data_IF_609094834043
#
_entry.id   IF_609094834043
#
_cell.length_a   1.000
_cell.length_b   1.000
_cell.length_c   1.000
_cell.angle_alpha   90.00
_cell.angle_beta   90.00
_cell.angle_gamma   90.00
#
_symmetry.space_group_name_H-M   'P 1'
#
loop_
_entity.id
_entity.type
_entity.pdbx_description
1 polymer ?
#
# COMPACT_ATOMS: atom_id res chain seq x y z
N UNK A 1 -53.07 -44.81 -73.92
CA UNK A 1 -52.74 -46.00 -72.52
C UNK A 1 -51.96 -44.54 -71.38
N UNK A 2 -52.80 -44.04 -70.90
CA UNK A 2 -52.07 -42.80 -70.23
C UNK A 2 -52.12 -43.17 -68.74
N UNK A 3 -50.88 -42.97 -68.28
CA UNK A 3 -50.49 -43.13 -66.56
C UNK A 3 -50.65 -42.10 -65.99
N UNK A 4 -51.24 -42.44 -64.63
CA UNK A 4 -51.30 -41.15 -63.95
C UNK A 4 -49.89 -40.69 -62.86
N UNK A 5 -50.21 -39.49 -62.72
CA UNK A 5 -48.92 -38.53 -62.16
C UNK A 5 -49.25 -38.59 -60.54
N UNK A 6 -48.32 -39.09 -60.05
CA UNK A 6 -48.67 -39.24 -58.32
C UNK A 6 -48.10 -37.93 -58.30
N UNK A 7 -48.50 -36.75 -57.49
CA UNK A 7 -48.26 -35.64 -56.66
C UNK A 7 -48.06 -36.03 -55.52
N UNK A 8 -47.08 -36.40 -55.23
CA UNK A 8 -46.55 -36.09 -53.72
C UNK A 8 -46.65 -34.63 -53.33
N UNK A 9 -47.11 -34.40 -52.02
CA UNK A 9 -47.77 -33.38 -51.31
C UNK A 9 -46.17 -33.12 -50.59
N UNK A 10 -45.72 -31.62 -50.77
CA UNK A 10 -44.79 -31.12 -50.34
C UNK A 10 -44.92 -30.92 -48.71
N UNK A 11 -46.03 -31.19 -48.01
CA UNK A 11 -46.25 -30.45 -46.46
C UNK A 11 -46.29 -31.07 -45.69
N UNK A 12 -45.54 -32.42 -45.28
CA UNK A 12 -45.45 -33.08 -44.05
C UNK A 12 -43.81 -33.24 -44.10
N UNK A 13 -43.16 -32.38 -44.46
CA UNK A 13 -41.57 -32.30 -44.01
C UNK A 13 -41.11 -31.19 -43.29
N UNK A 14 -41.98 -30.00 -43.49
CA UNK A 14 -41.49 -28.99 -42.49
C UNK A 14 -42.02 -29.06 -41.18
N UNK A 15 -42.74 -29.52 -40.63
CA UNK A 15 -43.50 -30.07 -39.42
C UNK A 15 -42.51 -30.58 -38.17
N UNK A 16 -41.08 -31.46 -38.83
CA UNK A 16 -40.31 -32.43 -38.43
C UNK A 16 -39.68 -31.67 -37.86
N UNK A 17 -39.14 -30.54 -38.91
CA UNK A 17 -37.63 -29.70 -38.05
C UNK A 17 -38.21 -28.65 -37.38
N UNK A 18 -39.02 -28.31 -37.03
CA UNK A 18 -39.63 -27.29 -35.68
C UNK A 18 -40.06 -27.50 -34.55
N UNK A 19 -39.58 -28.87 -34.80
CA UNK A 19 -39.51 -29.27 -32.80
C UNK A 19 -38.32 -30.00 -32.34
N UNK A 20 -37.42 -29.54 -32.90
CA UNK A 20 -36.38 -30.08 -32.57
C UNK A 20 -34.84 -28.89 -31.76
N UNK A 21 -35.38 -27.72 -32.18
CA UNK A 21 -34.59 -26.54 -31.83
C UNK A 21 -35.90 -26.05 -30.04
N UNK A 22 -36.46 -26.40 -29.61
CA UNK A 22 -37.00 -26.36 -28.47
C UNK A 22 -36.54 -27.08 -27.43
N UNK A 23 -35.58 -27.96 -26.99
CA UNK A 23 -34.93 -28.63 -25.95
C UNK A 23 -32.99 -28.16 -26.34
N UNK A 24 -33.06 -26.94 -25.90
CA UNK A 24 -31.48 -26.47 -25.42
C UNK A 24 -31.79 -26.25 -23.96
N UNK A 25 -31.05 -27.27 -23.60
CA UNK A 25 -31.35 -26.76 -21.68
C UNK A 25 -30.28 -25.90 -21.54
N UNK A 26 -31.30 -24.98 -20.91
CA UNK A 26 -30.88 -23.40 -20.58
C UNK A 26 -29.69 -24.50 -19.55
N UNK A 27 -28.54 -24.02 -20.17
CA UNK A 27 -27.14 -24.39 -18.92
C UNK A 27 -26.94 -22.81 -18.10
N UNK A 28 -28.24 -22.70 -17.18
CA UNK A 28 -27.95 -21.68 -16.41
C UNK A 28 -26.67 -22.20 -15.98
N UNK A 29 -25.66 -21.06 -16.21
CA UNK A 29 -24.67 -21.08 -16.14
C UNK A 29 -24.90 -20.40 -14.27
N UNK A 30 -25.01 -21.64 -13.37
CA UNK A 30 -24.49 -21.32 -11.93
C UNK A 30 -23.59 -20.64 -11.66
N UNK A 31 -23.35 -19.09 -11.87
CA UNK A 31 -22.57 -18.13 -11.50
C UNK A 31 -22.58 -18.78 -10.29
N UNK A 32 -21.44 -19.32 -9.96
CA UNK A 32 -21.09 -19.93 -8.48
C UNK A 32 -20.64 -18.34 -7.97
N UNK A 33 -21.58 -18.11 -6.89
CA UNK A 33 -21.18 -16.90 -6.33
C UNK A 33 -19.78 -17.07 -5.78
N UNK A 34 -18.82 -15.94 -6.46
CA UNK A 34 -17.67 -16.09 -5.84
C UNK A 34 -17.05 -15.65 -4.84
N UNK A 35 -16.64 -16.59 -3.42
CA UNK A 35 -16.65 -16.68 -2.28
C UNK A 35 -16.11 -15.33 -2.11
N UNK A 36 -16.89 -14.19 -1.25
CA UNK A 36 -16.89 -12.87 -0.78
C UNK A 36 -15.22 -12.86 0.51
N UNK A 37 -14.34 -12.19 -0.60
CA UNK A 37 -13.08 -12.42 0.61
C UNK A 37 -13.33 -11.12 1.65
N UNK A 38 -13.08 -11.56 3.03
CA UNK A 38 -12.94 -10.73 3.73
C UNK A 38 -11.25 -10.16 4.36
N UNK A 39 -11.11 -8.91 4.38
CA UNK A 39 -10.10 -8.36 3.96
C UNK A 39 -9.73 -7.59 5.54
N UNK A 40 -8.59 -7.96 6.23
CA UNK A 40 -8.27 -6.68 7.40
C UNK A 40 -7.26 -6.19 7.45
N UNK A 41 -7.30 -4.99 8.10
CA UNK A 41 -5.85 -3.66 7.33
C UNK A 41 -5.65 -3.43 8.82
N UNK A 42 -4.44 -3.49 9.77
CA UNK A 42 -3.98 -2.98 10.83
C UNK A 42 -3.26 -1.82 10.69
N UNK A 43 -3.28 -0.60 11.39
CA UNK A 43 -2.74 0.97 10.78
C UNK A 43 -1.97 1.00 12.07
N UNK A 44 -0.81 1.65 12.47
CA UNK A 44 -0.11 2.22 13.46
C UNK A 44 -0.20 3.43 13.61
N UNK A 45 -0.84 3.65 12.92
CA UNK A 45 -1.62 5.85 13.33
C UNK A 45 -2.91 6.35 12.05
N UNK A 46 -3.22 6.96 12.55
CA UNK A 46 -4.88 7.26 12.29
C UNK A 46 -4.41 7.01 10.65
N UNK A 47 -5.41 6.61 9.88
CA UNK A 47 -5.72 6.89 8.63
C UNK A 47 -6.08 8.72 8.01
N UNK A 48 -5.94 9.56 8.57
CA UNK A 48 -5.98 11.03 8.72
C UNK A 48 -4.42 11.66 8.95
N UNK A 49 -3.56 10.43 9.26
CA UNK A 49 -1.99 11.07 8.96
C UNK A 49 -1.38 11.84 7.94
N UNK A 50 -1.73 11.66 6.91
CA UNK A 50 -1.46 12.24 5.37
C UNK A 50 -0.48 11.35 4.86
N UNK A 51 -0.05 10.59 5.56
CA UNK A 51 1.57 9.79 5.15
C UNK A 51 1.27 8.39 4.93
N UNK A 52 1.68 7.40 6.31
CA UNK A 52 1.71 6.05 5.90
C UNK A 52 0.39 5.29 5.81
N UNK A 53 -0.28 5.40 6.95
CA UNK A 53 -1.36 5.02 7.09
C UNK A 53 -2.52 5.73 6.67
N UNK A 54 -2.69 6.41 5.75
CA UNK A 54 -3.10 7.11 4.64
C UNK A 54 -2.95 6.61 3.35
N UNK A 55 -1.99 6.27 3.16
CA UNK A 55 -1.52 5.85 1.60
C UNK A 55 -1.98 4.43 1.22
N UNK A 56 -2.13 3.49 2.93
CA UNK A 56 -2.83 2.15 3.07
C UNK A 56 -3.98 2.30 2.89
N UNK A 57 -4.43 2.99 3.19
CA UNK A 57 -6.01 3.23 3.41
C UNK A 57 -6.34 3.76 1.87
N UNK A 58 -5.89 4.32 1.35
CA UNK A 58 -6.15 4.86 -0.01
C UNK A 58 -6.55 3.60 -0.77
N UNK A 59 -5.34 2.98 -0.96
CA UNK A 59 -5.60 0.87 -1.51
C UNK A 59 -6.54 0.51 -0.76
N UNK A 60 -7.04 0.37 0.50
CA UNK A 60 -7.84 -0.34 0.86
C UNK A 60 -9.27 0.09 0.07
N UNK A 61 -9.26 1.33 0.38
CA UNK A 61 -10.54 2.01 -0.14
C UNK A 61 -11.15 1.25 -1.86
N UNK A 62 -10.05 1.32 -2.58
CA UNK A 62 -9.57 1.05 -3.99
C UNK A 62 -10.13 -0.88 -4.00
N UNK A 63 -9.36 -1.53 -2.91
CA UNK A 63 -9.83 -2.89 -2.79
C UNK A 63 -11.51 -3.62 -2.63
N UNK A 64 -11.94 -1.97 -2.17
CA UNK A 64 -13.58 -2.46 -1.85
C UNK A 64 -14.42 -2.15 -2.97
N UNK A 65 -13.47 -1.50 -3.79
CA UNK A 65 -14.79 -0.94 -5.39
C UNK A 65 -14.92 -2.76 -6.33
N UNK A 66 -13.71 -3.50 -5.74
CA UNK A 66 -13.91 -4.74 -6.50
C UNK A 66 -14.57 -5.84 -5.97
N UNK A 67 -15.31 -6.54 -7.31
CA UNK A 67 -16.51 -7.47 -6.36
C UNK A 67 -16.13 -8.54 -5.95
N UNK A 68 -16.83 -8.55 -4.81
CA UNK A 68 -17.01 -9.74 -3.55
C UNK A 68 -15.70 -9.76 -2.76
N UNK A 69 -15.31 -8.65 -2.77
CA UNK A 69 -14.50 -7.81 -1.60
C UNK A 69 -15.03 -7.12 -0.36
N UNK A 70 -14.79 -7.57 0.46
CA UNK A 70 -15.48 -7.13 2.24
C UNK A 70 -14.03 -6.14 3.01
N UNK A 71 -13.67 -5.23 3.35
CA UNK A 71 -12.61 -4.54 3.93
C UNK A 71 -12.78 -3.79 4.88
N UNK A 72 -12.42 -3.95 6.28
CA UNK A 72 -11.88 -3.49 7.43
C UNK A 72 -10.62 -3.44 7.87
N UNK A 73 -10.88 -1.74 8.35
CA UNK A 73 -9.17 -1.84 9.31
C UNK A 73 -9.23 -1.35 10.67
N UNK A 74 -8.47 -1.49 11.67
CA UNK A 74 -7.98 -0.72 13.29
C UNK A 74 -6.88 0.10 12.94
N UNK A 75 -7.13 1.32 13.40
CA UNK A 75 -6.28 2.27 13.24
C UNK A 75 -5.43 2.57 14.63
N UNK A 76 -4.27 3.11 14.39
CA UNK A 76 -3.26 3.83 15.69
C UNK A 76 -3.06 2.65 16.84
N UNK A 77 -3.19 1.71 16.03
CA UNK A 77 -2.65 0.36 16.88
C UNK A 77 -1.35 0.66 17.22
N UNK A 78 -0.91 0.74 18.47
CA UNK A 78 0.37 0.19 18.85
C UNK A 78 1.23 -0.84 18.78
N UNK A 79 2.63 -1.08 18.13
CA UNK A 79 3.33 -2.31 17.83
C UNK A 79 3.49 -2.91 19.24
N UNK A 80 3.49 -4.66 19.11
CA UNK A 80 3.93 -5.30 20.30
C UNK A 80 2.45 -6.26 20.70
N UNK A 81 2.04 -6.02 21.88
CA UNK A 81 1.07 -6.95 22.34
C UNK A 81 -0.87 -6.40 21.64
N UNK A 82 -0.58 -4.73 21.62
CA UNK A 82 -1.59 -4.83 20.92
C UNK A 82 -1.96 -5.24 19.39
N UNK A 83 -1.11 -4.93 18.65
CA UNK A 83 -0.97 -5.36 17.18
C UNK A 83 -1.01 -6.79 17.28
N UNK A 84 -0.95 -7.92 18.30
CA UNK A 84 -1.40 -9.33 18.17
C UNK A 84 -2.67 -9.10 18.39
N UNK A 85 -2.85 -8.40 19.47
CA UNK A 85 -4.56 -8.94 19.78
C UNK A 85 -5.50 -8.69 19.21
N UNK A 86 -5.36 -7.19 18.31
CA UNK A 86 -6.42 -7.22 17.01
C UNK A 86 -6.01 -8.48 15.62
N UNK A 87 -4.78 -8.21 15.38
CA UNK A 87 -4.95 -9.48 14.54
C UNK A 87 -5.61 -10.71 15.17
N UNK A 88 -5.39 -11.31 16.25
CA UNK A 88 -6.06 -12.61 16.75
C UNK A 88 -7.21 -12.52 16.56
N UNK A 89 -8.00 -11.30 16.81
CA UNK A 89 -9.52 -10.62 16.88
C UNK A 89 -9.72 -10.91 15.32
N UNK A 90 -9.15 -10.61 14.40
CA UNK A 90 -9.53 -10.64 13.41
C UNK A 90 -9.50 -11.68 12.45
N UNK A 91 -8.22 -12.84 12.76
CA UNK A 91 -8.28 -14.30 12.72
C UNK A 91 -9.53 -15.25 12.87
N UNK A 92 -9.82 -14.63 14.70
CA UNK A 92 -11.23 -15.59 15.44
C UNK A 92 -12.34 -15.38 14.07
N UNK A 93 -11.74 -14.11 13.74
CA UNK A 93 -13.52 -13.69 13.05
C UNK A 93 -13.75 -14.15 11.10
N UNK A 94 -12.47 -14.88 11.18
CA UNK A 94 -12.55 -15.77 9.89
C UNK A 94 -12.21 -14.48 8.61
N UNK A 95 -11.01 -13.88 8.84
CA UNK A 95 -10.48 -12.59 8.25
C UNK A 95 -9.67 -13.66 7.16
N UNK A 96 -9.92 -14.24 5.77
CA UNK A 96 -9.09 -14.69 4.83
C UNK A 96 -7.95 -14.39 4.71
N UNK A 97 -7.47 -12.67 4.57
CA UNK A 97 -6.44 -11.79 4.68
C UNK A 97 -6.35 -11.16 5.54
N UNK A 98 -5.14 -10.90 6.23
CA UNK A 98 -4.87 -9.56 6.91
C UNK A 98 -3.19 -8.77 6.89
N UNK A 99 -3.92 -7.70 6.17
CA UNK A 99 -2.34 -6.92 6.09
C UNK A 99 -2.21 -5.54 7.77
N UNK A 100 -0.93 -6.45 7.76
CA UNK A 100 -0.39 -5.42 8.94
C UNK A 100 0.92 -4.42 8.57
N UNK A 101 0.67 -3.24 8.85
CA UNK A 101 1.35 -2.46 7.60
C UNK A 101 2.39 -1.64 8.75
N UNK A 102 3.42 -2.25 9.86
CA UNK A 102 4.30 -1.38 10.64
C UNK A 102 5.20 -2.31 10.72
N UNK A 103 6.66 -2.27 10.60
CA UNK A 103 7.22 -2.87 11.25
C UNK A 103 7.72 -3.69 12.42
N UNK A 104 6.82 -3.21 13.20
CA UNK A 104 7.04 -3.71 14.49
C UNK A 104 5.93 -4.82 14.72
N UNK A 105 5.20 -4.88 13.67
CA UNK A 105 4.09 -6.04 14.22
C UNK A 105 4.32 -7.62 13.53
N UNK A 106 5.65 -7.26 13.17
CA UNK A 106 6.55 -9.06 12.03
C UNK A 106 6.56 -9.93 13.04
N UNK A 107 6.72 -9.89 14.79
CA UNK A 107 6.88 -11.01 15.41
C UNK A 107 5.63 -11.41 16.15
N UNK A 108 4.11 -10.22 16.51
CA UNK A 108 3.31 -10.57 16.39
C UNK A 108 2.46 -11.19 15.61
N UNK A 109 2.61 -10.65 14.39
CA UNK A 109 1.51 -11.37 13.09
C UNK A 109 1.93 -12.75 13.17
N UNK A 110 3.77 -13.03 12.93
CA UNK A 110 4.16 -14.73 13.06
C UNK A 110 3.45 -15.73 13.83
N UNK A 111 3.45 -15.00 15.35
CA UNK A 111 2.97 -15.68 16.40
C UNK A 111 1.55 -15.93 16.26
N UNK A 112 0.63 -15.39 15.53
CA UNK A 112 -1.04 -15.35 15.38
C UNK A 112 -0.99 -16.07 14.00
N UNK A 113 -0.06 -16.22 12.83
CA UNK A 113 0.21 -16.64 11.89
C UNK A 113 0.17 -18.25 12.20
N UNK A 114 0.92 -18.40 12.93
CA UNK A 114 1.14 -20.37 13.47
C UNK A 114 -0.25 -20.61 14.05
N UNK A 115 -1.36 -19.82 14.31
CA UNK A 115 -2.38 -20.26 15.05
C UNK A 115 -3.60 -20.82 14.06
N UNK A 116 -3.50 -19.62 13.08
CA UNK A 116 -4.42 -19.77 12.13
C UNK A 116 -4.20 -20.06 10.40
N UNK A 117 -4.06 -21.17 10.33
CA UNK A 117 -3.36 -21.64 9.04
C UNK A 117 -3.78 -21.55 7.74
N UNK A 118 -5.49 -21.01 8.00
CA UNK A 118 -6.27 -20.63 6.73
C UNK A 118 -6.28 -19.49 6.42
N UNK A 119 -5.96 -18.46 7.20
CA UNK A 119 -6.03 -17.02 6.99
C UNK A 119 -4.56 -16.84 6.60
N UNK A 120 -4.51 -15.87 5.39
CA UNK A 120 -3.76 -15.12 4.94
C UNK A 120 -2.76 -13.69 5.26
N UNK A 121 -1.54 -13.91 5.93
CA UNK A 121 -0.91 -12.78 6.08
C UNK A 121 -0.22 -11.90 5.27
N UNK A 122 -0.14 -10.45 5.62
CA UNK A 122 0.83 -10.33 4.57
C UNK A 122 1.16 -8.61 5.49
N UNK A 123 2.40 -9.01 6.04
CA UNK A 123 3.47 -7.65 6.77
C UNK A 123 3.81 -6.78 5.76
N UNK A 124 3.71 -5.73 5.83
CA UNK A 124 4.21 -4.30 5.71
C UNK A 124 5.89 -4.48 5.97
N UNK A 125 6.85 -4.33 4.97
CA UNK A 125 8.47 -3.76 5.94
C UNK A 125 8.88 -4.66 6.71
N UNK A 126 8.66 -6.07 6.71
CA UNK A 126 9.21 -6.89 7.43
C UNK A 126 10.28 -7.58 6.67
N UNK A 127 11.10 -8.80 7.50
CA UNK A 127 11.45 -9.66 6.27
C UNK A 127 11.44 -11.25 6.90
N UNK A 128 10.72 -11.58 8.38
CA UNK A 128 9.79 -13.08 8.91
C UNK A 128 9.10 -13.60 7.74
N UNK A 129 9.04 -14.65 7.60
CA UNK A 129 8.00 -15.32 6.88
C UNK A 129 7.69 -17.06 7.28
N UNK A 130 6.00 -17.27 6.67
CA UNK A 130 5.91 -18.24 7.58
C UNK A 130 4.94 -19.10 6.23
N UNK A 131 4.51 -20.10 6.40
CA UNK A 131 3.47 -20.81 5.49
C UNK A 131 2.65 -20.13 4.95
N UNK A 132 1.82 -19.09 6.10
CA UNK A 132 1.22 -18.44 5.45
C UNK A 132 0.96 -17.00 5.75
N UNK A 133 1.89 -16.16 6.13
CA UNK A 133 2.69 -15.28 6.22
C UNK A 133 4.01 -14.53 4.88
N UNK A 134 3.80 -13.38 4.35
CA UNK A 134 4.21 -13.62 3.23
C UNK A 134 4.69 -11.66 3.83
N UNK A 135 5.86 -11.27 3.07
CA UNK A 135 6.61 -9.80 3.40
C UNK A 135 5.56 -9.07 1.77
N UNK A 136 5.77 -7.82 2.09
CA UNK A 136 5.83 -6.61 1.06
C UNK A 136 6.56 -5.73 1.27
N UNK A 137 6.85 -5.27 0.26
CA UNK A 137 7.94 -3.93 0.24
C UNK A 137 7.89 -3.82 -0.85
N UNK A 138 8.46 -2.29 -0.90
CA UNK A 138 8.72 -0.92 -2.32
C UNK A 138 9.78 -1.02 -2.24
N UNK A 139 10.79 -0.56 -3.29
CA UNK A 139 11.99 -0.52 -3.61
C UNK A 139 12.64 1.26 -3.24
N UNK A 140 11.55 1.63 -2.18
CA UNK A 140 11.82 3.06 -2.24
C UNK A 140 12.93 4.38 -2.16
N UNK A 141 14.11 3.14 -1.51
CA UNK A 141 15.23 3.92 -1.69
C UNK A 141 15.62 4.56 -3.37
N UNK A 142 15.11 3.68 -4.66
CA UNK A 142 15.13 4.31 -5.82
C UNK A 142 14.37 5.63 -6.21
N UNK A 143 13.30 5.69 -5.66
CA UNK A 143 12.83 7.51 -5.13
C UNK A 143 13.23 8.10 -4.89
N UNK A 144 13.95 7.67 -3.39
CA UNK A 144 14.46 8.40 -2.14
C UNK A 144 15.89 8.98 -2.92
N UNK A 145 17.03 8.21 -3.83
CA UNK A 145 17.95 8.91 -4.67
C UNK A 145 17.49 9.88 -5.53
N UNK A 146 16.27 9.65 -6.40
CA UNK A 146 15.79 10.31 -7.06
C UNK A 146 15.88 12.27 -6.71
N UNK A 147 14.52 11.86 -5.46
CA UNK A 147 14.10 12.79 -4.43
C UNK A 147 15.32 13.70 -4.13
N UNK A 148 16.70 12.78 -3.70
CA UNK A 148 18.30 13.68 -3.34
C UNK A 148 19.09 14.50 -4.10
N UNK A 149 18.56 14.37 -5.49
CA UNK A 149 18.94 14.97 -6.77
C UNK A 149 18.46 16.13 -6.84
N UNK A 150 17.34 15.88 -6.69
CA UNK A 150 16.34 17.35 -6.69
C UNK A 150 16.67 18.34 -5.21
N UNK A 151 16.86 17.87 -4.47
CA UNK A 151 17.31 18.09 -3.11
C UNK A 151 18.49 18.64 -3.29
N UNK A 152 19.86 18.52 -3.39
CA UNK A 152 20.78 18.64 -3.68
C UNK A 152 21.00 19.89 -5.12
N UNK A 153 20.22 20.12 -6.10
CA UNK A 153 20.01 20.72 -6.63
C UNK A 153 19.32 22.07 -6.46
N UNK A 154 18.71 22.09 -5.29
CA UNK A 154 17.21 22.94 -4.89
C UNK A 154 18.16 23.54 -3.79
N UNK A 155 19.07 23.00 -3.11
CA UNK A 155 19.93 23.26 -1.67
C UNK A 155 20.80 24.17 -2.14
N UNK A 156 20.94 25.92 -1.73
CA UNK A 156 21.76 26.63 -1.46
C UNK A 156 22.57 26.98 -0.23
N UNK A 157 22.54 26.20 0.63
CA UNK A 157 23.56 26.32 1.83
C UNK A 157 24.05 24.60 1.78
N UNK A 158 23.31 23.98 1.34
CA UNK A 158 24.49 22.71 1.12
C UNK A 158 23.52 21.59 2.29
N UNK A 159 23.23 22.46 3.47
CA UNK A 159 22.69 21.59 4.53
C UNK A 159 21.24 21.30 4.33
N UNK A 160 21.23 20.04 4.25
CA UNK A 160 19.75 19.30 3.93
C UNK A 160 19.21 18.35 5.23
N UNK A 161 17.68 18.77 5.88
CA UNK A 161 17.61 18.43 6.96
C UNK A 161 16.71 17.04 6.73
N UNK A 162 17.12 15.76 7.43
CA UNK A 162 15.93 14.87 7.26
C UNK A 162 15.83 14.47 8.91
N UNK A 163 14.24 14.29 9.07
CA UNK A 163 13.24 14.08 10.11
C UNK A 163 13.17 12.39 9.44
N UNK A 164 14.01 11.53 10.76
CA UNK A 164 13.78 10.47 10.38
C UNK A 164 12.83 10.07 11.64
N UNK A 165 12.42 8.59 11.72
CA UNK A 165 11.60 7.61 12.86
C UNK A 165 12.06 7.05 13.43
N UNK A 166 12.88 5.74 13.62
CA UNK A 166 13.34 4.85 14.10
C UNK A 166 14.75 4.27 12.73
N UNK A 167 16.32 4.48 13.40
CA UNK A 167 17.16 3.72 13.00
C UNK A 167 17.02 2.15 12.38
N UNK A 168 16.12 1.59 11.58
CA UNK A 168 15.78 0.39 11.03
C UNK A 168 16.62 0.66 9.97
N UNK A 169 16.83 -1.07 9.52
CA UNK A 169 17.18 -0.52 7.95
C UNK A 169 16.82 0.09 6.98
N UNK A 170 15.31 -0.45 6.44
CA UNK A 170 14.51 0.04 5.68
C UNK A 170 14.75 2.14 6.11
N UNK A 171 14.80 2.24 6.96
CA UNK A 171 15.09 3.81 7.45
C UNK A 171 16.56 4.31 6.71
N UNK A 172 17.56 3.44 7.14
CA UNK A 172 18.93 3.65 7.33
C UNK A 172 19.19 3.66 5.50
N UNK A 173 18.60 2.87 5.14
CA UNK A 173 18.88 2.78 3.57
C UNK A 173 18.37 3.44 2.90
N UNK A 174 16.88 4.34 3.36
CA UNK A 174 16.49 5.67 2.27
C UNK A 174 17.18 6.47 2.81
N UNK A 175 17.95 7.04 3.79
CA UNK A 175 18.57 7.85 3.76
C UNK A 175 19.75 7.81 3.01
N UNK A 176 21.04 6.89 2.80
CA UNK A 176 22.11 6.40 2.45
C UNK A 176 21.42 6.82 1.04
N UNK A 177 20.37 6.26 0.13
CA UNK A 177 20.17 6.53 -0.83
C UNK A 177 20.22 8.22 -1.31
N UNK A 178 19.09 8.76 -0.68
CA UNK A 178 18.83 10.04 -0.45
C UNK A 178 20.07 11.00 -0.17
N UNK A 179 20.87 10.37 0.48
CA UNK A 179 22.65 11.11 0.92
C UNK A 179 23.21 11.20 -0.86
N UNK A 180 23.29 9.87 -1.30
CA UNK A 180 23.96 9.58 -2.50
C UNK A 180 23.50 10.29 -3.60
N UNK A 181 21.71 10.84 -3.70
CA UNK A 181 20.95 11.59 -4.60
C UNK A 181 21.83 12.86 -4.76
N UNK A 182 22.15 13.40 -3.43
CA UNK A 182 22.32 14.80 -2.99
C UNK A 182 23.66 15.02 -3.96
N UNK A 183 24.67 14.11 -3.08
CA UNK A 183 26.26 14.11 -3.40
C UNK A 183 26.12 14.06 -4.65
N UNK A 184 25.67 13.22 -5.84
CA UNK A 184 25.93 13.25 -6.61
C UNK A 184 25.80 14.58 -8.00
N UNK A 185 24.87 15.54 -7.50
CA UNK A 185 24.74 16.90 -7.98
C UNK A 185 25.25 18.07 -6.67
N UNK A 186 25.90 17.95 -5.67
CA UNK A 186 26.48 18.91 -5.11
C UNK A 186 27.10 17.76 -3.83
N UNK A 187 28.04 17.31 -4.16
CA UNK A 187 29.09 17.01 -3.32
C UNK A 187 29.64 17.38 -2.27
N UNK A 188 29.75 18.36 -1.44
CA UNK A 188 29.87 19.25 -0.45
C UNK A 188 28.88 19.19 0.23
N UNK A 189 27.80 19.08 -0.13
CA UNK A 189 26.37 18.99 0.73
C UNK A 189 26.18 17.78 1.45
N UNK A 190 26.01 18.62 3.28
CA UNK A 190 25.51 17.87 4.02
C UNK A 190 23.78 17.52 4.17
N UNK A 191 23.73 15.84 4.91
CA UNK A 191 22.36 15.29 5.44
C UNK A 191 22.17 15.18 6.29
N UNK A 192 21.85 16.35 7.43
CA UNK A 192 21.45 16.04 8.84
C UNK A 192 20.40 15.32 8.90
N UNK A 193 20.46 14.30 10.39
CA UNK A 193 19.45 13.63 10.32
C UNK A 193 18.92 13.70 12.20
N UNK A 194 17.72 14.05 12.77
CA UNK A 194 17.09 14.30 13.34
C UNK A 194 16.38 12.65 14.08
N UNK A 195 16.40 12.10 14.58
CA UNK A 195 15.35 10.85 14.86
C UNK A 195 14.60 11.31 15.80
N UNK A 196 13.27 11.00 15.76
CA UNK A 196 11.75 11.11 16.54
C UNK A 196 11.76 10.15 17.51
N UNK A 197 12.25 8.99 17.06
CA UNK A 197 11.54 7.38 17.93
C UNK A 197 10.39 7.47 17.91
N UNK A 198 9.38 7.59 16.99
CA UNK A 198 8.53 7.62 16.93
C UNK A 198 7.88 7.03 15.17
N UNK A 199 6.56 6.56 14.96
CA UNK A 199 6.47 6.90 13.52
C UNK A 199 5.76 8.03 12.87
N UNK A 200 4.76 8.50 14.42
CA UNK A 200 3.59 9.61 14.10
C UNK A 200 3.56 10.46 15.34
N UNK A 201 3.99 11.65 14.97
CA UNK A 201 3.96 12.48 16.34
C UNK A 201 3.89 13.64 15.64
N UNK A 202 2.97 14.66 15.50
CA UNK A 202 3.10 15.88 14.41
C UNK A 202 4.22 17.07 14.93
N UNK A 203 4.09 16.48 17.22
CA UNK A 203 4.56 17.55 17.75
C UNK A 203 5.77 17.52 17.46
N UNK A 204 6.75 16.39 17.86
CA UNK A 204 7.82 15.73 17.48
C UNK A 204 8.78 15.76 16.35
N UNK A 205 7.63 15.61 15.22
CA UNK A 205 8.51 15.56 13.88
C UNK A 205 8.21 17.21 13.66
N UNK A 206 7.50 17.90 13.81
CA UNK A 206 7.87 19.87 13.56
C UNK A 206 8.60 20.12 14.58
N UNK A 207 8.98 19.52 15.87
CA UNK A 207 10.68 20.35 16.47
C UNK A 207 11.89 19.82 15.49
N UNK A 208 11.25 18.40 15.20
CA UNK A 208 12.45 17.66 14.77
C UNK A 208 13.39 18.81 13.64
N UNK A 209 11.91 19.01 12.68
CA UNK A 209 12.14 19.61 11.78
C UNK A 209 13.14 21.33 11.87
N UNK A 210 12.10 21.75 12.69
CA UNK A 210 12.62 22.83 13.10
C UNK A 210 13.97 23.14 13.69
N UNK A 211 14.52 22.13 14.03
CA UNK A 211 15.94 22.09 14.86
C UNK A 211 17.11 21.69 13.65
N UNK A 212 16.15 21.22 12.57
CA UNK A 212 16.88 21.20 11.88
C UNK A 212 17.48 22.70 10.77
N UNK A 213 16.13 23.65 10.38
CA UNK A 213 16.21 24.68 9.74
C UNK A 213 17.08 25.22 10.96
N UNK A 214 17.11 25.25 12.32
CA UNK A 214 17.72 26.22 12.83
C UNK A 214 19.90 25.89 12.76
N UNK A 215 19.89 24.97 12.15
CA UNK A 215 21.37 24.44 11.73
C UNK A 215 21.20 24.55 10.61
N UNK A 216 20.78 25.41 9.73
CA UNK A 216 20.82 26.24 8.70
C UNK A 216 20.49 25.36 7.48
N UNK A 217 19.53 24.48 7.57
CA UNK A 217 18.64 23.51 6.37
C UNK A 217 17.97 24.56 5.57
N UNK A 218 17.89 23.85 4.41
CA UNK A 218 17.15 24.83 3.18
C UNK A 218 16.67 24.15 2.60
N UNK A 219 16.67 22.91 2.89
CA UNK A 219 15.70 22.28 2.12
C UNK A 219 15.34 20.55 3.57
N UNK A 220 14.25 20.56 3.71
CA UNK A 220 13.66 19.22 4.62
C UNK A 220 13.13 18.28 3.87
N UNK A 221 13.49 17.04 4.09
CA UNK A 221 12.69 15.77 4.17
C UNK A 221 12.26 14.76 5.10
N UNK A 222 11.60 13.68 5.40
CA UNK A 222 11.20 12.70 6.23
C UNK A 222 11.35 11.57 5.79
N UNK A 223 11.27 10.65 6.99
CA UNK A 223 11.03 9.58 6.90
C UNK A 223 9.77 9.44 8.25
N UNK A 224 8.34 10.35 8.07
CA UNK A 224 7.98 10.42 9.47
C UNK A 224 6.48 10.21 8.40
N UNK A 225 5.41 10.37 9.19
CA UNK A 225 4.22 9.77 8.54
C UNK A 225 3.24 11.50 8.16
N UNK A 226 3.30 12.02 9.79
CA UNK A 226 2.52 13.47 9.43
C UNK A 226 2.87 14.45 8.54
N UNK A 227 2.42 15.44 8.07
CA UNK A 227 2.82 16.32 7.22
C UNK A 227 3.48 17.72 8.08
N UNK A 228 4.06 18.19 9.13
CA UNK A 228 4.46 18.54 10.43
C UNK A 228 6.09 18.98 9.59
N UNK A 229 6.81 18.12 9.15
CA UNK A 229 8.15 19.08 8.48
C UNK A 229 7.98 19.76 7.03
N UNK A 230 7.01 19.41 6.51
CA UNK A 230 6.33 20.03 4.94
C UNK A 230 5.61 21.37 5.44
N UNK A 231 5.31 21.36 6.83
CA UNK A 231 4.67 23.04 6.71
C UNK A 231 6.37 23.74 7.73
N UNK A 232 6.72 22.91 8.34
CA UNK A 232 7.85 23.96 9.15
C UNK A 232 8.89 24.02 7.92
N UNK A 233 8.74 23.91 6.74
CA UNK A 233 9.77 24.28 5.72
C UNK A 233 9.03 25.23 5.15
N UNK A 234 7.82 25.39 5.13
CA UNK A 234 7.02 26.35 4.35
C UNK A 234 6.85 28.03 5.28
N UNK A 235 6.79 27.47 6.56
CA UNK A 235 6.75 28.60 7.66
C UNK A 235 8.09 29.21 7.22
N UNK A 236 9.64 28.27 7.37
CA UNK A 236 10.55 29.36 7.29
C UNK A 236 10.75 30.21 5.99
N UNK A 237 9.97 29.48 5.03
CA UNK A 237 10.13 29.82 3.78
C UNK A 237 11.34 28.68 2.74
N UNK A 238 11.38 27.79 3.21
CA UNK A 238 12.64 27.28 2.56
C UNK A 238 12.07 25.91 1.57
N UNK A 239 12.34 25.43 1.06
CA UNK A 239 11.68 23.74 0.46
C UNK A 239 11.67 22.26 1.08
N UNK A 240 11.11 21.56 0.54
CA UNK A 240 10.70 20.50 1.21
C UNK A 240 10.60 19.44 0.32
N UNK A 241 10.70 18.06 0.95
CA UNK A 241 10.46 17.00 0.03
C UNK A 241 9.63 16.29 0.60
N UNK A 242 8.32 15.52 -0.29
CA UNK A 242 7.37 14.36 1.18
C UNK A 242 7.52 13.24 0.69
N UNK A 243 7.04 12.59 1.38
CA UNK A 243 6.96 10.97 2.02
C UNK A 243 5.42 10.11 1.78
N UNK A 244 5.35 8.71 1.53
CA UNK A 244 4.37 8.46 1.48
C UNK A 244 3.42 8.73 0.63
N UNK A 245 2.60 9.73 0.20
CA UNK A 245 1.64 10.28 -0.34
C UNK A 245 2.34 11.73 -0.75
N UNK A 246 1.62 12.62 -1.88
CA UNK A 246 1.70 13.53 -2.14
C UNK A 246 1.18 14.87 -1.29
N UNK A 247 2.33 15.65 -0.47
CA UNK A 247 1.75 16.39 0.58
C UNK A 247 2.01 17.86 0.06
N UNK A 248 1.88 18.36 -1.43
CA UNK A 248 1.99 19.24 -2.16
C UNK A 248 0.77 20.24 -1.26
N UNK A 249 -0.41 19.82 -0.66
CA UNK A 249 -1.57 19.71 -0.28
C UNK A 249 -1.22 20.91 0.79
N UNK A 250 -0.18 20.15 1.66
CA UNK A 250 0.06 20.84 3.15
C UNK A 250 1.27 22.19 3.01
N UNK A 251 1.83 21.89 1.63
CA UNK A 251 3.03 23.35 2.03
C UNK A 251 3.23 23.43 0.24
N UNK A 252 2.41 23.81 -0.16
CA UNK A 252 1.99 24.28 -1.43
C UNK A 252 3.68 25.20 -1.84
N UNK A 253 3.74 25.99 -1.20
CA UNK A 253 5.20 26.68 -1.27
C UNK A 253 6.68 26.01 -1.65
N UNK A 254 6.47 25.20 -0.46
CA UNK A 254 8.23 24.96 -0.24
C UNK A 254 8.04 22.88 -0.77
N UNK A 255 7.05 22.50 -1.30
CA UNK A 255 6.91 20.97 -1.73
C UNK A 255 7.66 20.97 -2.81
N UNK A 256 8.51 20.54 -3.63
CA UNK A 256 9.32 20.29 -4.37
C UNK A 256 9.00 19.29 -5.02
N UNK A 257 8.86 17.78 -4.76
CA UNK A 257 8.74 16.72 -4.83
C UNK A 257 7.99 15.41 -3.90
N UNK A 258 7.75 14.33 -4.00
CA UNK A 258 7.97 13.28 -3.11
C UNK A 258 8.18 12.11 -3.53
N UNK A 259 8.28 11.17 -2.71
CA UNK A 259 8.36 9.32 -2.49
C UNK A 259 7.42 9.01 -2.52
N UNK A 260 6.47 9.16 -3.20
CA UNK A 260 4.71 7.89 -2.85
C UNK A 260 5.14 6.57 -3.36
N UNK A 261 3.86 6.06 -2.50
CA UNK A 261 3.49 4.47 -2.15
C UNK A 261 2.15 4.41 -3.57
N UNK A 262 2.51 3.32 -4.50
CA UNK A 262 1.39 2.70 -4.92
C UNK A 262 1.33 1.63 -4.37
N UNK A 263 0.61 1.24 -3.29
CA UNK A 263 0.32 -0.08 -2.25
C UNK A 263 -0.91 -0.52 -3.77
N UNK A 264 -2.16 0.13 -3.87
CA UNK A 264 -2.99 -0.30 -4.58
C UNK A 264 -2.79 -1.74 -5.98
N UNK A 265 -2.35 -1.26 -6.68
CA UNK A 265 -0.97 -2.17 -7.54
C UNK A 265 -0.47 -3.54 -6.46
N UNK A 266 -0.08 -3.51 -5.66
CA UNK A 266 0.97 -4.32 -5.38
C UNK A 266 -0.69 -5.49 -4.26
N UNK A 267 -1.84 -4.91 -3.84
CA UNK A 267 -2.36 -5.48 -2.90
C UNK A 267 -3.67 -6.25 -3.79
N UNK A 268 -3.97 -5.47 -4.83
CA UNK A 268 -4.66 -6.23 -6.25
C UNK A 268 -4.14 -7.60 -6.52
N UNK A 269 -3.56 -7.53 -7.14
CA UNK A 269 -2.01 -8.81 -7.61
C UNK A 269 -1.94 -9.75 -6.24
N UNK A 270 -2.04 -9.48 -5.25
CA UNK A 270 -1.66 -10.58 -3.65
C UNK A 270 -2.99 -11.08 -4.04
N UNK A 271 -4.20 -10.13 -3.93
CA UNK A 271 -5.32 -10.75 -3.57
C UNK A 271 -5.81 -11.73 -4.98
N UNK A 272 -5.59 -11.38 -5.94
CA UNK A 272 -5.84 -11.92 -6.99
C UNK A 272 -5.33 -13.71 -6.87
N UNK A 273 -3.60 -13.47 -6.88
CA UNK A 273 -3.13 -14.38 -6.13
C UNK A 273 -3.69 -15.70 -5.00
N UNK A 274 -4.14 -14.91 -3.70
CA UNK A 274 -4.88 -15.29 -3.23
C UNK A 274 -6.12 -16.40 -3.56
N UNK A 275 -6.68 -15.47 -4.27
CA UNK A 275 -8.09 -15.91 -4.70
C UNK A 275 -8.33 -17.05 -5.71
N UNK A 276 -6.87 -17.39 -6.37
CA UNK A 276 -6.75 -17.92 -7.13
C UNK A 276 -6.19 -19.40 -6.91
N UNK A 277 -5.72 -18.79 -5.52
CA UNK A 277 -4.65 -20.63 -4.75
C UNK A 277 -3.68 -20.20 -5.28
N UNK A 278 -2.83 -19.57 -5.95
CA UNK A 278 -1.38 -19.37 -6.30
C UNK A 278 -0.31 -18.96 -5.65
N UNK A 279 -0.69 -18.04 -4.74
CA UNK A 279 -0.54 -17.33 -3.52
C UNK A 279 0.93 -18.21 -2.47
N UNK A 280 1.82 -17.34 -2.46
CA UNK A 280 2.88 -18.20 -1.64
C UNK A 280 3.51 -16.94 -1.04
N UNK A 281 3.95 -17.85 0.05
CA UNK A 281 5.09 -16.87 0.93
C UNK A 281 6.67 -16.25 0.30
#
# INVERSE_FOLDING_TARGET
MRLPCLRFSLSALCTLVASLFLLQPALAADSAKEKELKIGFVYVSPIGDGGWSYAHDLARQELEKMPGISTSYVEAVPEGPDSERVMLQMARKKYDIIFATSFGYMDPMLKVASQFPDTTFMHCSGFKTAKNMGNYFGRVYQARYLTGIVAGSMSKSGVIGYVASFPIPEVIRGINAFTLGVQSVRPDASVRVVWTKTWYDPVKEKEAAKSLLDVGADVLTQHQDSPSPQEAAQEKGVYSIGYNTDMAKFAPKAHLTAAIWNWEKKNKKLIAEVRSGTWTA
#
